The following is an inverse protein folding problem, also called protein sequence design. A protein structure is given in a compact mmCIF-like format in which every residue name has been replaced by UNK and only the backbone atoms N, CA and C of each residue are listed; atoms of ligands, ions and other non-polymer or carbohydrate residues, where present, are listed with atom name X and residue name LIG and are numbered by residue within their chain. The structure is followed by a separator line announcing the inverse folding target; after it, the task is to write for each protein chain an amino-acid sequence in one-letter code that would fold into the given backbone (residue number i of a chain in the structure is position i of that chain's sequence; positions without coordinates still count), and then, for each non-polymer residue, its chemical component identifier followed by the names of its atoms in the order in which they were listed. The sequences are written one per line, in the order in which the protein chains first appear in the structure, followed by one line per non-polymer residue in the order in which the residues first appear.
data_IF_553578273609
#
_entry.id   IF_553578273609
#
_cell.length_a   1.000
_cell.length_b   1.000
_cell.length_c   1.000
_cell.angle_alpha   90.00
_cell.angle_beta   90.00
_cell.angle_gamma   90.00
#
_symmetry.space_group_name_H-M   'P 1'
#
loop_
_entity.id
_entity.type
_entity.pdbx_description
1 polymer ?
#
# COMPACT_ATOMS: atom_id res chain seq x y z
N UNK A 1 -20.22 -66.27 -37.46
CA UNK A 1 -21.45 -66.28 -37.77
C UNK A 1 -21.36 -64.82 -38.32
N UNK A 2 -22.35 -64.40 -39.25
CA UNK A 2 -22.81 -65.14 -41.07
C UNK A 2 -23.60 -63.99 -41.68
N UNK A 3 -22.99 -63.12 -42.52
CA UNK A 3 -23.87 -62.21 -43.57
C UNK A 3 -24.32 -61.60 -42.78
N UNK A 4 -24.63 -60.46 -43.69
CA UNK A 4 -24.14 -59.66 -45.03
C UNK A 4 -24.77 -58.95 -46.67
N UNK A 5 -23.91 -58.03 -46.75
CA UNK A 5 -24.45 -57.20 -47.92
C UNK A 5 -25.71 -56.96 -48.19
N UNK A 6 -26.46 -55.50 -49.19
CA UNK A 6 -25.65 -54.60 -50.20
C UNK A 6 -26.74 -53.77 -49.94
N UNK A 7 -26.45 -52.53 -51.12
CA UNK A 7 -25.38 -51.45 -51.59
C UNK A 7 -26.27 -50.20 -52.46
N UNK A 8 -25.54 -49.59 -51.97
CA UNK A 8 -25.70 -47.71 -52.49
C UNK A 8 -24.52 -46.77 -52.63
N UNK A 9 -23.77 -46.33 -53.86
CA UNK A 9 -23.49 -45.11 -54.11
C UNK A 9 -23.08 -45.26 -55.31
N UNK A 10 -23.05 -43.93 -55.70
CA UNK A 10 -21.71 -43.80 -56.36
C UNK A 10 -21.59 -41.78 -56.92
N UNK A 11 -20.41 -41.27 -56.62
CA UNK A 11 -19.92 -40.55 -57.55
C UNK A 11 -20.17 -39.14 -57.21
N UNK A 12 -19.49 -37.83 -57.33
CA UNK A 12 -18.28 -37.46 -58.21
C UNK A 12 -18.71 -36.51 -58.89
N UNK A 13 -17.85 -35.75 -59.19
CA UNK A 13 -16.92 -34.65 -58.94
C UNK A 13 -16.01 -33.76 -59.66
N UNK A 14 -15.17 -32.78 -58.59
CA UNK A 14 -14.61 -31.28 -59.55
C UNK A 14 -15.15 -30.28 -58.48
N UNK A 15 -14.67 -29.12 -58.54
CA UNK A 15 -12.91 -29.20 -59.07
C UNK A 15 -12.34 -28.33 -60.13
N UNK A 16 -12.85 -26.87 -59.64
CA UNK A 16 -12.00 -25.63 -60.39
C UNK A 16 -12.04 -24.73 -59.39
N UNK A 17 -10.79 -24.22 -58.46
CA UNK A 17 -9.28 -23.99 -58.82
C UNK A 17 -9.12 -22.04 -59.21
N UNK A 18 -8.88 -20.92 -58.70
CA UNK A 18 -9.10 -19.84 -58.12
C UNK A 18 -8.01 -18.79 -59.32
N UNK A 19 -7.85 -17.76 -59.35
CA UNK A 19 -6.70 -17.17 -58.16
C UNK A 19 -7.11 -16.00 -57.64
N UNK A 20 -6.31 -15.66 -56.71
CA UNK A 20 -6.04 -14.54 -56.14
C UNK A 20 -5.10 -13.72 -55.88
N UNK A 21 -4.79 -12.27 -55.87
CA UNK A 21 -4.49 -10.69 -56.02
C UNK A 21 -5.11 -9.79 -55.36
N UNK A 22 -4.56 -8.70 -54.65
CA UNK A 22 -3.75 -8.28 -53.81
C UNK A 22 -3.67 -6.72 -54.09
N UNK A 23 -3.63 -5.89 -53.32
CA UNK A 23 -3.26 -4.02 -53.32
C UNK A 23 -4.04 -3.75 -53.01
N UNK A 24 -3.69 -1.99 -52.36
CA UNK A 24 -4.44 -1.02 -52.54
C UNK A 24 -3.81 -0.46 -53.63
N UNK A 25 -4.63 1.16 -54.20
CA UNK A 25 -4.10 2.32 -53.33
C UNK A 25 -4.93 3.36 -53.24
N UNK A 26 -4.79 4.33 -52.48
CA UNK A 26 -6.10 5.56 -52.64
C UNK A 26 -5.81 6.47 -53.80
N UNK A 27 -6.56 7.47 -53.17
CA UNK A 27 -6.45 9.07 -53.82
C UNK A 27 -6.60 9.38 -55.37
N UNK A 28 -7.25 10.51 -55.38
CA UNK A 28 -7.60 11.39 -56.96
C UNK A 28 -7.94 10.71 -57.89
N UNK A 29 -9.38 11.65 -57.99
CA UNK A 29 -9.67 12.13 -59.13
C UNK A 29 -10.87 13.51 -58.26
N UNK A 30 -10.26 14.60 -57.96
CA UNK A 30 -10.77 15.78 -59.53
C UNK A 30 -12.72 16.20 -58.64
N UNK A 31 -12.24 17.50 -57.71
CA UNK A 31 -11.47 18.42 -57.92
C UNK A 31 -12.35 19.20 -59.14
N UNK A 32 -13.51 19.38 -58.85
CA UNK A 32 -14.22 20.67 -60.07
C UNK A 32 -15.86 21.06 -59.34
N UNK A 33 -15.38 21.70 -58.14
CA UNK A 33 -16.50 22.43 -57.34
C UNK A 33 -16.29 23.68 -56.59
N UNK A 34 -14.60 24.16 -56.17
CA UNK A 34 -14.63 24.52 -54.97
C UNK A 34 -14.00 25.86 -54.96
N UNK A 35 -15.23 26.66 -55.76
CA UNK A 35 -15.03 28.16 -56.14
C UNK A 35 -16.46 29.12 -56.17
N UNK A 36 -17.78 28.20 -55.56
CA UNK A 36 -18.89 29.11 -55.41
C UNK A 36 -19.85 29.49 -53.96
N UNK A 37 -18.63 28.58 -53.23
CA UNK A 37 -19.06 29.09 -51.96
C UNK A 37 -18.10 29.38 -51.00
N UNK A 38 -17.31 30.49 -50.91
CA UNK A 38 -16.92 31.10 -49.98
C UNK A 38 -16.85 32.72 -50.30
N UNK A 39 -17.77 32.87 -50.93
CA UNK A 39 -17.67 34.62 -51.50
C UNK A 39 -18.61 35.28 -50.58
N UNK A 40 -19.43 34.75 -49.59
CA UNK A 40 -21.21 35.23 -48.79
C UNK A 40 -20.79 35.46 -47.17
N UNK A 41 -19.55 34.93 -46.98
CA UNK A 41 -19.32 35.10 -45.02
C UNK A 41 -18.35 36.30 -44.86
N UNK A 42 -18.50 37.03 -45.34
CA UNK A 42 -17.64 38.38 -45.19
C UNK A 42 -18.32 39.63 -45.69
N UNK A 43 -19.08 39.77 -44.11
CA UNK A 43 -19.79 41.32 -43.82
C UNK A 43 -20.85 41.07 -43.10
N UNK A 44 -20.42 41.05 -41.78
CA UNK A 44 -20.97 41.30 -40.53
C UNK A 44 -20.40 42.51 -39.76
N UNK A 45 -20.95 43.31 -38.91
CA UNK A 45 -19.81 44.42 -38.09
C UNK A 45 -19.57 43.96 -36.95
N UNK A 46 -18.15 43.70 -36.35
CA UNK A 46 -17.41 43.98 -35.05
C UNK A 46 -18.48 43.74 -33.46
N UNK A 47 -19.41 42.82 -33.07
CA UNK A 47 -19.92 43.12 -31.90
C UNK A 47 -19.03 43.30 -30.52
N UNK A 48 -19.07 43.94 -29.89
CA UNK A 48 -18.33 43.87 -28.47
C UNK A 48 -17.96 42.48 -27.67
N UNK A 49 -17.15 42.27 -27.78
CA UNK A 49 -16.29 40.75 -26.94
C UNK A 49 -16.31 41.52 -25.75
N UNK A 50 -17.36 41.03 -25.03
CA UNK A 50 -17.97 41.65 -23.39
C UNK A 50 -17.37 39.85 -22.81
N UNK A 51 -16.38 40.00 -22.34
CA UNK A 51 -15.47 39.23 -21.47
C UNK A 51 -16.16 38.68 -20.44
N UNK A 52 -17.12 37.57 -20.23
CA UNK A 52 -17.83 36.84 -19.01
C UNK A 52 -17.07 36.98 -18.29
N UNK A 53 -16.28 37.69 -17.18
CA UNK A 53 -15.60 37.36 -15.80
C UNK A 53 -16.73 36.27 -15.65
N UNK A 54 -16.67 34.64 -15.44
CA UNK A 54 -16.79 33.94 -14.57
C UNK A 54 -16.28 34.14 -13.24
N UNK A 55 -16.95 34.34 -12.06
CA UNK A 55 -16.21 34.66 -10.61
C UNK A 55 -15.40 33.34 -11.20
N UNK A 56 -14.22 33.79 -10.47
CA UNK A 56 -13.64 32.31 -9.37
C UNK A 56 -14.20 31.92 -8.52
N UNK A 57 -14.69 30.81 -9.14
CA UNK A 57 -15.04 29.74 -7.43
C UNK A 57 -13.87 29.41 -6.51
N UNK A 58 -14.04 30.51 -5.69
CA UNK A 58 -13.26 30.70 -4.57
C UNK A 58 -13.66 29.66 -3.84
N UNK A 59 -13.22 28.31 -3.40
CA UNK A 59 -13.49 27.46 -2.20
C UNK A 59 -13.56 28.33 -1.19
N UNK A 60 -14.76 28.19 -0.39
CA UNK A 60 -14.97 29.02 0.76
C UNK A 60 -13.92 28.58 1.70
N UNK A 61 -13.00 29.61 2.10
CA UNK A 61 -12.05 29.53 3.12
C UNK A 61 -12.51 28.74 4.48
N UNK A 62 -12.24 27.01 4.73
CA UNK A 62 -12.35 26.48 5.66
C UNK A 62 -11.87 27.01 6.96
N UNK A 63 -12.33 27.63 7.43
CA UNK A 63 -11.85 28.33 9.23
C UNK A 63 -11.32 27.14 10.09
N UNK A 64 -12.06 25.63 9.78
CA UNK A 64 -11.47 24.31 10.64
C UNK A 64 -11.29 23.26 9.34
N UNK A 65 -10.65 22.63 9.67
CA UNK A 65 -10.51 21.38 9.40
C UNK A 65 -10.95 20.23 9.28
N UNK A 66 -10.96 19.45 8.13
CA UNK A 66 -11.79 18.51 7.84
C UNK A 66 -11.40 17.30 9.17
N UNK A 67 -12.34 17.01 9.82
CA UNK A 67 -12.01 16.14 11.15
C UNK A 67 -12.09 14.47 10.30
N UNK A 68 -10.45 14.03 10.00
CA UNK A 68 -10.82 12.66 9.28
C UNK A 68 -11.39 11.63 10.34
N UNK A 69 -12.77 10.78 10.19
CA UNK A 69 -13.38 9.80 10.87
C UNK A 69 -12.75 8.20 10.49
N UNK A 70 -11.67 8.24 11.26
CA UNK A 70 -10.51 6.67 11.09
C UNK A 70 -11.65 5.59 11.37
N UNK A 71 -12.84 6.01 12.57
CA UNK A 71 -13.68 4.96 12.65
C UNK A 71 -14.74 4.64 11.20
N UNK A 72 -14.87 5.65 10.75
CA UNK A 72 -16.35 5.49 9.61
C UNK A 72 -14.80 4.82 8.65
N UNK A 73 -13.68 5.64 8.07
CA UNK A 73 -12.82 4.27 7.13
C UNK A 73 -12.51 2.75 7.25
N UNK A 74 -12.40 2.63 8.72
CA UNK A 74 -12.26 1.39 9.24
C UNK A 74 -13.59 0.40 9.12
N UNK A 75 -14.68 1.28 9.43
CA UNK A 75 -15.95 0.50 8.84
C UNK A 75 -16.30 0.10 7.82
N UNK A 76 -15.81 0.54 6.97
CA UNK A 76 -15.62 0.48 5.27
C UNK A 76 -15.17 -0.71 5.10
N UNK A 77 -13.70 -0.65 5.58
CA UNK A 77 -12.68 -2.06 5.47
C UNK A 77 -12.93 -3.05 5.94
N UNK A 78 -13.72 -3.21 6.95
CA UNK A 78 -14.18 -4.33 7.87
C UNK A 78 -15.37 -4.81 6.76
N UNK A 79 -16.52 -4.04 6.47
CA UNK A 79 -17.06 -3.86 5.39
C UNK A 79 -16.59 -5.19 4.19
N UNK A 80 -15.22 -4.66 3.24
CA UNK A 80 -14.90 -4.99 2.49
C UNK A 80 -14.04 -6.65 3.09
N UNK A 81 -13.66 -6.57 3.64
CA UNK A 81 -12.55 -8.02 4.31
C UNK A 81 -13.92 -8.77 4.68
N UNK A 82 -14.96 -8.17 5.50
CA UNK A 82 -16.33 -9.26 5.37
C UNK A 82 -16.74 -10.17 4.44
N UNK A 83 -16.97 -8.76 3.13
CA UNK A 83 -17.31 -9.37 1.74
C UNK A 83 -16.45 -10.33 0.98
N UNK A 84 -14.81 -10.06 1.67
CA UNK A 84 -13.93 -11.10 0.95
C UNK A 84 -13.75 -12.01 1.60
N UNK A 85 -14.09 -11.95 2.53
CA UNK A 85 -14.18 -13.71 3.67
C UNK A 85 -15.37 -14.66 3.51
N UNK A 86 -16.65 -13.56 3.22
CA UNK A 86 -17.81 -14.49 2.70
C UNK A 86 -18.05 -15.43 1.78
N UNK A 87 -16.80 -14.32 0.86
CA UNK A 87 -16.87 -14.90 -0.83
C UNK A 87 -15.89 -16.34 -0.56
N UNK A 88 -14.50 -15.97 0.00
CA UNK A 88 -13.69 -17.34 -0.01
C UNK A 88 -13.89 -18.34 0.68
N UNK A 89 -14.95 -18.14 1.59
CA UNK A 89 -15.64 -19.54 2.02
C UNK A 89 -16.24 -20.08 1.42
N UNK A 90 -17.26 -19.16 0.62
CA UNK A 90 -18.35 -19.86 -0.43
C UNK A 90 -17.70 -20.02 -1.87
N UNK A 91 -16.55 -19.91 -1.88
CA UNK A 91 -15.66 -20.82 -2.87
C UNK A 91 -15.12 -22.09 -2.21
N UNK A 92 -15.44 -22.42 -1.23
CA UNK A 92 -14.98 -23.35 -0.95
C UNK A 92 -13.91 -23.61 0.23
N UNK A 93 -13.09 -22.47 0.76
CA UNK A 93 -11.97 -22.37 1.60
C UNK A 93 -12.00 -22.40 2.56
N UNK A 94 -11.20 -23.05 3.61
CA UNK A 94 -11.20 -22.15 5.13
C UNK A 94 -11.22 -20.87 5.08
N UNK A 95 -12.60 -20.98 6.45
CA UNK A 95 -12.19 -19.70 7.08
C UNK A 95 -11.13 -19.09 7.95
N UNK A 96 -10.19 -17.52 7.06
CA UNK A 96 -9.56 -17.50 8.09
C UNK A 96 -9.26 -17.57 9.06
N UNK A 97 -8.09 -17.78 9.57
CA UNK A 97 -7.71 -17.93 11.56
C UNK A 97 -6.40 -16.89 11.86
N UNK A 98 -7.01 -16.38 12.89
CA UNK A 98 -5.90 -15.31 13.48
C UNK A 98 -5.91 -16.20 15.05
N UNK A 99 -4.39 -16.43 15.10
CA UNK A 99 -3.69 -16.54 16.68
C UNK A 99 -2.96 -15.54 17.16
N UNK A 100 -3.64 -15.01 18.10
CA UNK A 100 -3.08 -13.45 18.68
C UNK A 100 -2.04 -14.24 20.83
N UNK A 101 -1.28 -13.84 20.22
CA UNK A 101 -0.34 -14.57 22.19
C UNK A 101 -0.13 -13.27 22.43
N UNK A 102 -0.52 -13.17 23.73
CA UNK A 102 -0.76 -12.07 24.58
C UNK A 102 -0.17 -12.42 25.81
N UNK A 103 1.12 -11.47 25.96
CA UNK A 103 2.11 -11.95 27.33
C UNK A 103 1.98 -10.93 28.58
N UNK A 104 1.59 -11.32 29.66
CA UNK A 104 1.57 -10.32 30.95
C UNK A 104 0.19 -9.46 30.99
N UNK A 105 0.09 -8.64 32.26
CA UNK A 105 -1.03 -8.40 32.14
C UNK A 105 -1.53 -6.94 32.50
N UNK A 106 -0.60 -6.40 31.35
CA UNK A 106 -0.90 -4.91 30.58
C UNK A 106 -1.96 -4.41 30.14
N UNK A 107 -2.95 -3.70 30.85
CA UNK A 107 -4.18 -3.45 30.42
C UNK A 107 -4.44 -2.77 29.00
N UNK A 108 -3.71 -1.88 28.39
CA UNK A 108 -3.85 -1.57 27.32
C UNK A 108 -3.44 -2.72 26.11
N UNK A 109 -2.54 -3.51 26.67
CA UNK A 109 -2.56 -4.69 25.60
C UNK A 109 -3.60 -5.54 25.90
N UNK A 110 -4.49 -6.02 26.97
CA UNK A 110 -5.32 -6.40 27.05
C UNK A 110 -6.93 -6.01 26.05
N UNK A 111 -6.55 -4.68 25.92
CA UNK A 111 -7.75 -4.06 26.01
C UNK A 111 -7.62 -3.63 24.08
N UNK A 112 -6.52 -3.97 23.57
CA UNK A 112 -6.10 -3.77 22.24
C UNK A 112 -6.45 -5.18 21.67
N UNK A 113 -6.01 -6.41 22.45
CA UNK A 113 -6.03 -7.69 21.66
C UNK A 113 -7.54 -8.12 21.16
N UNK A 114 -8.44 -7.37 22.61
CA UNK A 114 -9.98 -7.50 22.72
C UNK A 114 -10.84 -6.92 21.49
N UNK A 115 -10.06 -5.57 21.07
CA UNK A 115 -10.09 -4.90 19.78
C UNK A 115 -9.85 -6.02 18.17
N UNK A 116 -8.66 -6.26 18.58
CA UNK A 116 -8.53 -7.18 17.12
C UNK A 116 -9.58 -8.60 16.99
N UNK A 117 -9.97 -9.23 18.14
CA UNK A 117 -10.65 -10.26 18.37
C UNK A 117 -12.16 -10.48 18.00
N UNK A 118 -12.93 -8.49 18.79
CA UNK A 118 -13.81 -8.39 18.01
C UNK A 118 -14.14 -8.15 16.78
N UNK A 119 -12.58 -7.76 15.94
CA UNK A 119 -12.70 -6.96 14.42
C UNK A 119 -12.59 -8.49 13.67
N UNK A 120 -12.37 -9.71 14.49
CA UNK A 120 -12.01 -10.71 13.72
C UNK A 120 -13.38 -11.38 13.72
N UNK A 121 -14.27 -11.23 14.21
CA UNK A 121 -15.58 -11.43 14.61
C UNK A 121 -16.26 -10.95 13.84
N UNK A 122 -16.22 -9.60 13.55
CA UNK A 122 -16.98 -8.80 12.76
C UNK A 122 -17.08 -9.08 11.28
N UNK A 123 -16.05 -9.41 10.76
CA UNK A 123 -15.62 -9.85 9.31
C UNK A 123 -15.77 -10.99 9.42
N UNK A 124 -16.20 -12.14 10.49
CA UNK A 124 -16.25 -13.36 9.90
C UNK A 124 -14.75 -14.23 10.18
N UNK A 125 -13.59 -13.83 10.38
CA UNK A 125 -12.33 -14.46 10.72
C UNK A 125 -12.43 -14.68 12.24
N UNK A 126 -12.01 -16.17 11.89
CA UNK A 126 -11.55 -17.25 13.24
C UNK A 126 -10.67 -16.27 14.10
N UNK A 127 -10.92 -16.41 15.70
CA UNK A 127 -9.77 -16.02 16.38
C UNK A 127 -9.56 -16.50 17.77
N UNK A 128 -8.65 -16.80 17.97
CA UNK A 128 -7.81 -17.06 19.18
C UNK A 128 -7.25 -15.98 20.33
N UNK A 129 -7.02 -16.07 21.79
CA UNK A 129 -6.17 -15.41 22.29
C UNK A 129 -5.65 -16.51 23.48
N UNK A 130 -3.91 -16.72 23.21
CA UNK A 130 -2.89 -17.28 23.35
C UNK A 130 -2.17 -16.36 25.02
N UNK A 131 -2.84 -16.50 26.27
CA UNK A 131 -2.30 -15.39 27.59
C UNK A 131 -1.30 -16.86 28.13
N UNK A 132 -0.37 -15.79 28.11
CA UNK A 132 0.94 -16.43 28.97
C UNK A 132 1.37 -15.59 30.10
N UNK A 133 1.70 -16.17 31.30
CA UNK A 133 2.51 -15.19 32.05
C UNK A 133 3.46 -14.27 31.47
N UNK A 134 3.94 -13.16 32.57
CA UNK A 134 4.67 -12.18 32.14
C UNK A 134 6.00 -12.97 32.63
N UNK A 135 6.12 -14.22 33.21
CA UNK A 135 7.52 -14.85 33.52
C UNK A 135 7.89 -15.89 32.91
N UNK A 136 7.04 -16.18 31.68
CA UNK A 136 7.39 -17.20 30.75
C UNK A 136 8.80 -17.01 29.85
N UNK A 137 9.62 -17.98 29.74
CA UNK A 137 10.63 -17.77 29.13
C UNK A 137 10.63 -17.52 27.60
N UNK A 138 11.75 -16.84 26.77
CA UNK A 138 11.64 -16.37 25.72
C UNK A 138 11.49 -17.70 24.86
N UNK A 139 12.25 -18.68 25.30
CA UNK A 139 12.07 -20.30 24.37
C UNK A 139 11.05 -21.18 24.88
N UNK A 140 10.22 -20.75 25.84
CA UNK A 140 8.85 -21.30 25.72
C UNK A 140 7.71 -20.19 24.37
N UNK A 141 8.43 -19.47 24.30
CA UNK A 141 7.88 -18.63 23.51
C UNK A 141 8.10 -18.67 22.24
N UNK A 142 9.16 -18.47 21.89
CA UNK A 142 9.61 -19.26 20.46
C UNK A 142 9.23 -20.63 20.45
N UNK A 143 9.15 -21.43 20.90
CA UNK A 143 8.63 -22.86 21.33
C UNK A 143 6.83 -22.60 20.28
N UNK A 144 6.10 -22.14 21.46
CA UNK A 144 5.10 -21.74 21.14
C UNK A 144 4.58 -21.39 19.52
N UNK A 145 5.77 -20.07 19.21
CA UNK A 145 5.45 -19.35 18.10
C UNK A 145 5.90 -20.55 16.50
N UNK A 146 6.80 -21.46 17.22
CA UNK A 146 7.43 -22.59 15.95
C UNK A 146 5.91 -23.35 16.04
N UNK A 147 4.94 -23.88 16.74
CA UNK A 147 3.73 -24.35 16.69
C UNK A 147 2.92 -24.19 15.76
N UNK A 148 2.71 -22.86 16.21
CA UNK A 148 1.49 -21.30 15.48
C UNK A 148 2.09 -21.22 13.71
N UNK A 149 3.47 -21.17 13.84
CA UNK A 149 4.20 -21.64 12.36
C UNK A 149 3.22 -23.00 11.83
N UNK A 150 3.74 -24.21 12.45
CA UNK A 150 3.68 -25.47 11.70
C UNK A 150 2.27 -25.75 11.78
N UNK A 151 1.21 -25.25 12.32
CA UNK A 151 -0.23 -25.32 12.06
C UNK A 151 -1.00 -25.00 11.01
N UNK A 152 -1.60 -25.77 10.13
CA UNK A 152 -1.91 -25.44 8.79
C UNK A 152 -2.97 -24.54 9.23
N UNK A 153 -4.11 -24.80 10.28
CA UNK A 153 -5.29 -24.12 10.62
C UNK A 153 -4.67 -22.69 10.92
N UNK A 154 -3.29 -22.37 11.31
CA UNK A 154 -3.45 -20.68 11.74
C UNK A 154 -2.97 -19.88 10.44
N UNK A 155 -3.59 -19.13 9.77
CA UNK A 155 -3.04 -18.10 8.60
C UNK A 155 -2.56 -16.68 9.26
N UNK A 156 -3.31 -15.92 10.29
CA UNK A 156 -2.36 -15.16 10.86
C UNK A 156 -2.23 -15.27 12.07
N UNK A 157 -0.80 -14.80 12.40
CA UNK A 157 0.11 -15.02 13.74
C UNK A 157 0.37 -13.90 14.13
N UNK A 158 0.18 -13.23 15.36
CA UNK A 158 0.66 -11.76 16.31
C UNK A 158 1.00 -11.87 17.20
N UNK A 159 2.33 -11.61 18.18
CA UNK A 159 2.57 -11.42 19.30
C UNK A 159 2.68 -9.91 19.95
N UNK A 160 1.54 -9.87 20.95
CA UNK A 160 1.23 -8.37 21.03
C UNK A 160 2.09 -7.87 22.17
N UNK A 161 2.88 -6.61 21.63
CA UNK A 161 3.49 -5.96 21.95
C UNK A 161 3.23 -5.09 22.78
N UNK A 162 4.18 -4.39 24.48
CA UNK A 162 5.10 -4.89 24.24
C UNK A 162 5.35 -6.36 25.01
N UNK A 163 6.65 -6.39 25.07
CA UNK A 163 6.86 -8.02 25.46
C UNK A 163 7.61 -7.35 26.99
N UNK A 164 7.86 -8.28 28.33
CA UNK A 164 8.94 -8.60 29.40
C UNK A 164 9.64 -8.14 29.04
N UNK A 165 10.68 -7.15 29.46
CA UNK A 165 12.28 -6.99 29.67
C UNK A 165 13.61 -7.94 29.33
N UNK A 166 12.82 -8.80 29.61
CA UNK A 166 14.29 -10.09 29.51
C UNK A 166 14.02 -11.15 28.64
N UNK A 167 12.76 -10.28 27.40
CA UNK A 167 12.45 -11.21 25.94
C UNK A 167 12.76 -10.30 24.78
N UNK A 168 13.87 -10.79 23.94
CA UNK A 168 14.04 -9.86 22.54
C UNK A 168 12.88 -9.98 21.75
N UNK A 169 12.18 -8.65 21.55
CA UNK A 169 11.44 -8.36 21.10
C UNK A 169 11.59 -8.60 19.15
N UNK A 170 12.79 -8.13 19.03
CA UNK A 170 13.27 -8.71 17.56
C UNK A 170 13.01 -9.88 17.37
N UNK A 171 14.24 -10.99 18.23
CA UNK A 171 14.31 -11.91 18.16
C UNK A 171 13.00 -12.68 17.85
N UNK A 172 11.67 -12.81 18.72
CA UNK A 172 10.04 -12.95 18.47
C UNK A 172 9.82 -12.63 17.30
N UNK A 173 9.81 -11.21 16.62
CA UNK A 173 9.32 -11.10 15.70
C UNK A 173 9.80 -11.18 14.42
N UNK A 174 11.06 -11.93 14.28
CA UNK A 174 12.12 -12.78 13.47
C UNK A 174 11.33 -14.40 13.63
N UNK A 175 11.07 -14.71 14.93
CA UNK A 175 10.39 -16.05 14.67
C UNK A 175 9.02 -16.19 14.06
N UNK A 176 8.03 -15.31 14.02
CA UNK A 176 6.69 -16.00 13.34
C UNK A 176 6.98 -15.75 11.52
N UNK A 177 6.44 -16.59 11.11
CA UNK A 177 6.50 -17.49 9.70
C UNK A 177 6.45 -15.74 8.72
N UNK A 178 7.26 -15.41 7.74
CA UNK A 178 6.77 -14.13 6.77
C UNK A 178 5.60 -14.15 6.36
N UNK A 179 4.75 -15.15 5.90
CA UNK A 179 3.55 -15.51 5.23
C UNK A 179 2.06 -15.41 6.35
N UNK A 180 2.49 -15.54 7.83
CA UNK A 180 2.05 -15.53 8.90
C UNK A 180 1.87 -14.33 9.52
N UNK A 181 3.06 -13.36 9.13
CA UNK A 181 2.88 -11.98 10.09
C UNK A 181 2.01 -11.05 9.82
N UNK A 182 1.33 -11.09 10.15
CA UNK A 182 0.17 -10.15 10.07
C UNK A 182 -0.16 -8.64 10.64
N UNK A 183 0.81 -8.26 11.50
CA UNK A 183 1.21 -6.96 11.68
C UNK A 183 2.73 -6.74 10.94
N UNK A 184 3.22 -7.55 10.36
CA UNK A 184 4.40 -7.08 9.33
C UNK A 184 5.55 -6.75 10.19
N UNK A 185 6.12 -7.35 11.19
CA UNK A 185 7.14 -7.10 11.70
C UNK A 185 8.52 -7.94 11.44
N UNK A 186 8.14 -8.87 10.68
CA UNK A 186 9.27 -10.24 10.31
C UNK A 186 10.30 -9.19 9.12
N UNK A 187 11.61 -9.61 9.79
CA UNK A 187 12.70 -8.79 8.54
C UNK A 187 12.35 -8.87 7.27
N UNK A 188 12.20 -10.27 6.92
CA UNK A 188 11.41 -10.27 5.65
C UNK A 188 10.67 -9.44 5.01
N UNK A 189 9.90 -9.04 6.03
CA UNK A 189 8.67 -8.46 5.54
C UNK A 189 8.60 -7.15 5.68
N UNK A 190 9.62 -6.45 6.31
CA UNK A 190 10.46 -5.31 6.59
C UNK A 190 11.35 -4.89 5.24
N UNK A 191 11.86 -5.99 4.89
CA UNK A 191 13.02 -5.95 3.90
C UNK A 191 11.90 -5.60 2.55
N UNK A 192 11.63 -6.34 2.28
CA UNK A 192 10.64 -6.40 0.57
C UNK A 192 9.66 -4.94 0.83
N UNK A 193 9.11 -4.28 1.84
CA UNK A 193 8.75 -2.93 2.43
C UNK A 193 9.10 -2.20 1.78
N UNK A 194 10.14 -2.49 2.29
CA UNK A 194 11.79 -1.25 1.92
C UNK A 194 12.59 -1.10 0.58
N UNK A 195 12.07 -2.48 -0.60
CA UNK A 195 12.17 -2.52 -1.72
C UNK A 195 11.24 -2.61 -2.22
N UNK A 196 10.18 -1.58 -2.41
CA UNK A 196 8.70 -1.81 -2.63
C UNK A 196 8.22 -2.97 -3.84
N UNK A 197 8.53 -3.83 -2.66
CA UNK A 197 7.95 -5.50 -2.97
C UNK A 197 7.06 -5.78 -2.17
N UNK A 198 5.68 -6.60 -2.83
CA UNK A 198 4.50 -6.88 -2.35
C UNK A 198 5.56 -8.07 -0.91
N UNK A 199 4.51 -7.34 -0.03
CA UNK A 199 5.27 -7.80 2.54
C UNK A 199 3.77 -7.96 2.43
N UNK A 200 3.58 -8.38 3.59
CA UNK A 200 2.40 -7.83 4.77
C UNK A 200 2.67 -6.48 5.41
N UNK A 201 2.18 -5.60 5.08
CA UNK A 201 2.57 -3.87 5.76
C UNK A 201 2.57 -3.75 6.83
N UNK A 202 2.78 -3.52 7.61
CA UNK A 202 2.64 -2.99 9.18
C UNK A 202 1.02 -2.33 9.48
N UNK A 203 0.61 -2.79 10.07
CA UNK A 203 -1.21 -2.50 10.00
C UNK A 203 -0.89 -0.79 10.32
N UNK A 204 -0.43 -0.51 11.59
CA UNK A 204 -0.75 1.16 11.45
C UNK A 204 -0.05 2.21 10.54
N UNK A 205 0.85 2.20 10.04
CA UNK A 205 1.77 2.60 8.86
C UNK A 205 0.44 2.39 7.44
N UNK A 206 0.05 1.54 7.29
CA UNK A 206 -0.96 0.91 6.38
C UNK A 206 -2.25 1.84 6.59
N UNK A 207 -3.11 1.29 7.95
CA UNK A 207 -3.60 2.48 8.15
C UNK A 207 -3.96 3.87 7.98
N UNK A 208 -2.82 4.16 8.10
CA UNK A 208 -2.52 5.85 7.71
C UNK A 208 -2.07 6.23 6.86
N UNK A 209 -1.50 5.46 5.78
CA UNK A 209 -1.59 5.91 4.14
C UNK A 209 -3.20 5.58 3.25
N UNK A 210 -3.86 4.45 3.82
CA UNK A 210 -5.08 4.16 3.98
C UNK A 210 -6.04 5.78 4.28
N UNK A 211 -5.73 5.94 5.19
CA UNK A 211 -6.65 7.43 5.65
C UNK A 211 -6.54 8.68 4.44
N UNK A 212 -4.96 8.24 4.22
CA UNK A 212 -4.70 9.51 3.13
C UNK A 212 -5.64 9.03 2.06
N UNK A 213 -5.13 8.03 1.31
CA UNK A 213 -5.68 7.60 0.22
C UNK A 213 -7.10 7.89 0.16
N UNK A 214 -8.13 7.00 0.93
CA UNK A 214 -9.50 7.59 1.06
C UNK A 214 -9.73 8.70 1.36
N UNK A 215 -9.14 9.59 1.99
CA UNK A 215 -9.29 10.77 1.88
C UNK A 215 -9.45 11.67 0.70
N UNK A 216 -8.55 11.27 -0.09
CA UNK A 216 -7.92 12.28 -1.34
C UNK A 216 -6.99 13.02 -1.14
N UNK A 217 -6.31 13.06 0.40
CA UNK A 217 -5.09 13.60 0.22
C UNK A 217 -3.94 13.29 -0.86
N UNK A 218 -3.31 14.27 -1.42
CA UNK A 218 -2.30 13.64 -2.66
C UNK A 218 -0.88 14.00 -1.81
N UNK A 219 0.06 12.54 -2.54
CA UNK A 219 1.11 12.73 -1.66
C UNK A 219 2.35 13.01 -2.78
N UNK A 220 1.89 13.03 -4.19
CA UNK A 220 3.29 12.77 -4.88
C UNK A 220 3.25 14.16 -4.85
N UNK A 221 4.93 14.49 -4.83
CA UNK A 221 5.62 15.63 -5.09
C UNK A 221 5.37 16.54 -3.99
N UNK A 222 4.74 16.41 -2.70
CA UNK A 222 4.47 16.81 -1.26
C UNK A 222 5.44 16.76 -0.35
N UNK A 223 5.49 18.32 0.65
CA UNK A 223 6.33 17.77 1.79
C UNK A 223 5.70 16.86 2.49
N UNK A 224 5.98 15.94 2.84
CA UNK A 224 5.71 15.42 4.17
C UNK A 224 7.13 15.04 5.60
N UNK A 225 6.18 15.07 6.89
CA UNK A 225 6.98 15.20 8.05
C UNK A 225 6.60 14.29 8.56
N UNK A 226 7.52 13.09 8.74
CA UNK A 226 7.04 11.64 9.86
C UNK A 226 7.71 12.04 11.67
N UNK A 227 7.25 12.78 12.63
CA UNK A 227 7.82 12.89 13.44
C UNK A 227 7.85 11.44 14.21
N UNK A 228 8.99 10.70 14.69
CA UNK A 228 8.87 9.13 14.72
C UNK A 228 9.74 8.45 14.19
N UNK A 229 10.79 7.59 14.56
CA UNK A 229 11.31 6.73 13.87
C UNK A 229 10.87 5.22 14.21
N UNK A 230 10.24 5.00 15.42
CA UNK A 230 10.39 3.49 15.72
C UNK A 230 9.70 2.06 14.48
N UNK A 231 10.25 1.16 14.18
CA UNK A 231 10.49 0.07 13.57
C UNK A 231 8.97 -0.32 13.06
N UNK A 232 8.51 -0.02 14.10
CA UNK A 232 6.83 -0.48 13.60
C UNK A 232 5.89 0.40 13.12
N UNK A 233 6.06 1.91 13.29
CA UNK A 233 5.48 2.46 12.83
C UNK A 233 5.90 3.85 11.97
N UNK A 234 7.27 4.58 12.93
CA UNK A 234 7.69 5.94 11.97
C UNK A 234 8.41 5.68 10.59
N UNK A 235 9.23 4.23 10.35
CA UNK A 235 10.01 4.49 9.50
C UNK A 235 9.25 3.25 8.61
N UNK A 236 8.34 2.97 8.97
CA UNK A 236 7.15 2.12 8.13
C UNK A 236 6.90 3.17 7.10
N UNK A 237 5.95 3.74 8.14
CA UNK A 237 5.47 5.30 7.27
C UNK A 237 6.11 6.14 6.97
N UNK A 238 7.65 5.94 6.57
CA UNK A 238 8.22 7.03 6.06
C UNK A 238 8.77 6.22 4.64
N UNK A 239 9.39 4.95 4.69
CA UNK A 239 8.82 4.29 3.48
C UNK A 239 7.81 4.38 2.57
N UNK A 240 6.64 3.85 3.03
CA UNK A 240 5.52 3.91 2.46
C UNK A 240 4.66 5.03 1.58
N UNK A 241 5.62 6.17 2.02
CA UNK A 241 5.03 7.63 1.43
C UNK A 241 5.80 7.97 0.23
N UNK A 242 7.56 7.79 0.37
CA UNK A 242 8.33 8.47 0.10
C UNK A 242 8.56 8.04 -1.62
N UNK A 243 8.73 6.21 -1.43
CA UNK A 243 8.73 5.48 -2.40
C UNK A 243 7.71 5.70 -3.53
N UNK A 244 8.46 5.09 -4.85
CA UNK A 244 7.92 5.58 -6.29
C UNK A 244 6.75 4.69 -6.37
N UNK A 245 5.73 5.58 -6.87
CA UNK A 245 3.71 5.08 -7.50
C UNK A 245 4.77 4.10 -8.38
N UNK A 246 5.40 4.02 -9.46
CA UNK A 246 5.17 3.04 -10.38
C UNK A 246 6.04 1.46 -9.68
N UNK A 247 6.60 1.20 -8.72
CA UNK A 247 6.90 0.01 -8.21
C UNK A 247 5.70 -1.25 -8.40
N UNK A 248 6.88 -2.35 -7.89
CA UNK A 248 5.91 -3.45 -7.71
C UNK A 248 4.46 -3.42 -6.66
N UNK A 249 4.90 -2.87 -5.28
CA UNK A 249 4.00 -2.22 -4.19
C UNK A 249 4.38 -0.82 -4.86
N UNK A 250 2.81 0.29 -5.28
CA UNK A 250 3.56 1.62 -5.36
C UNK A 250 3.40 2.06 -4.12
N UNK A 251 4.46 2.86 -4.20
CA UNK A 251 4.82 3.88 -3.09
C UNK A 251 3.66 5.05 -3.11
N UNK A 252 4.01 6.30 -2.64
CA UNK A 252 3.83 8.03 -2.71
C UNK A 252 4.32 8.90 -2.77
N UNK A 253 5.63 8.66 -3.42
CA UNK A 253 6.08 9.96 -4.48
C UNK A 253 6.50 11.32 -3.46
N UNK A 254 6.56 11.08 -2.36
CA UNK A 254 6.64 12.26 -1.37
C UNK A 254 7.93 13.07 -0.73
N UNK A 255 8.36 13.77 -0.43
CA UNK A 255 9.43 14.53 -0.35
C UNK A 255 9.21 14.28 1.58
N UNK A 256 9.90 13.24 2.01
CA UNK A 256 9.19 12.52 3.26
C UNK A 256 10.93 12.86 4.06
N UNK A 257 10.82 14.10 5.07
CA UNK A 257 11.51 13.97 6.25
C UNK A 257 11.76 13.46 7.61
N UNK A 258 12.31 12.98 8.03
CA UNK A 258 12.16 12.26 9.59
C UNK A 258 12.73 12.83 10.77
N UNK A 259 11.79 12.55 11.57
CA UNK A 259 12.78 13.51 12.67
C UNK A 259 12.24 12.98 13.75
N UNK A 260 12.98 13.04 15.22
CA UNK A 260 12.78 12.03 16.28
C UNK A 260 13.77 12.64 17.77
N UNK A 261 13.42 12.10 18.57
CA UNK A 261 14.14 12.55 20.07
C UNK A 261 15.06 13.12 19.93
N UNK A 262 16.42 13.40 19.38
CA UNK A 262 16.85 13.98 19.06
C UNK A 262 17.21 15.29 18.11
N UNK A 263 16.40 16.01 17.48
CA UNK A 263 15.69 16.97 16.72
C UNK A 263 15.10 17.93 17.31
N UNK A 264 15.95 18.93 17.26
CA UNK A 264 16.04 20.16 18.62
C UNK A 264 14.38 20.79 17.97
N UNK A 265 13.52 21.32 18.55
CA UNK A 265 12.02 22.02 18.14
C UNK A 265 11.97 22.78 17.20
N UNK A 266 13.18 23.65 17.64
CA UNK A 266 13.29 24.86 16.21
C UNK A 266 13.50 23.87 15.01
N UNK A 267 14.28 23.10 14.89
CA UNK A 267 14.36 21.96 13.15
C UNK A 267 12.76 21.52 12.86
N UNK A 268 12.58 20.60 14.11
CA UNK A 268 11.13 20.30 13.77
C UNK A 268 10.14 21.08 13.69
N UNK A 269 9.94 22.59 13.99
CA UNK A 269 9.10 23.76 13.68
C UNK A 269 9.70 23.87 12.25
N UNK A 270 10.17 24.13 12.00
CA UNK A 270 11.07 24.55 10.98
C UNK A 270 10.72 23.08 9.64
N UNK A 271 10.99 22.02 9.81
CA UNK A 271 10.03 21.40 8.49
C UNK A 271 8.82 21.36 8.79
N UNK A 272 7.72 20.82 9.94
CA UNK A 272 6.30 21.04 9.78
C UNK A 272 5.71 22.29 9.27
N UNK A 273 6.39 23.74 9.46
CA UNK A 273 6.02 24.80 8.30
C UNK A 273 5.92 24.62 7.12
N UNK A 274 6.37 23.33 6.55
CA UNK A 274 7.21 23.61 5.07
C UNK A 274 6.13 22.43 4.62
N UNK A 275 5.95 21.60 5.20
CA UNK A 275 5.12 20.37 4.81
C UNK A 275 3.69 20.13 4.81
N UNK A 276 3.17 19.78 3.87
CA UNK A 276 1.67 19.76 3.35
C UNK A 276 1.40 18.46 4.29
N UNK A 277 2.00 17.09 4.49
CA UNK A 277 1.65 16.47 5.37
C UNK A 277 2.20 16.10 6.39
N UNK A 278 1.57 16.39 7.89
CA UNK A 278 2.49 16.11 9.05
C UNK A 278 1.97 14.68 9.93
N UNK A 279 2.88 13.59 10.11
CA UNK A 279 2.55 12.73 10.97
C UNK A 279 3.06 12.33 12.43
N UNK A 280 2.30 12.25 12.96
CA UNK A 280 2.99 12.33 14.72
C UNK A 280 2.99 11.04 15.09
N UNK A 281 4.10 10.40 15.62
CA UNK A 281 4.08 9.06 15.78
C UNK A 281 4.78 8.92 17.08
N UNK A 282 5.04 9.72 18.04
CA UNK A 282 6.32 9.86 18.82
C UNK A 282 6.23 9.72 20.12
N UNK A 283 4.78 9.35 20.85
CA UNK A 283 4.30 9.20 22.22
C UNK A 283 4.65 10.66 23.00
N UNK A 284 4.19 11.80 22.68
CA UNK A 284 4.72 13.21 23.08
C UNK A 284 3.56 14.10 23.29
N UNK A 285 2.77 14.28 23.94
CA UNK A 285 1.43 15.36 24.28
C UNK A 285 1.69 16.66 23.63
N UNK A 286 1.10 17.40 22.34
CA UNK A 286 0.88 18.55 22.34
C UNK A 286 2.34 18.54 21.88
N UNK A 287 3.19 17.61 21.04
CA UNK A 287 4.31 18.04 20.53
C UNK A 287 4.20 18.63 19.60
N UNK A 288 3.42 18.51 18.69
CA UNK A 288 2.42 19.25 17.51
C UNK A 288 1.38 20.47 17.37
N UNK A 289 1.83 21.94 17.68
CA UNK A 289 1.09 22.73 17.64
C UNK A 289 0.72 23.83 16.53
N UNK A 290 -0.40 24.64 16.75
CA UNK A 290 -0.70 25.29 15.93
C UNK A 290 0.37 26.26 15.02
N UNK A 291 1.14 26.87 15.81
CA UNK A 291 2.17 27.76 15.29
C UNK A 291 3.17 26.95 14.00
N UNK A 292 3.16 25.34 14.20
CA UNK A 292 4.54 24.83 13.28
C UNK A 292 3.60 24.19 12.45
N UNK A 293 2.44 24.24 12.12
CA UNK A 293 1.74 23.45 11.16
C UNK A 293 1.10 24.45 9.73
N UNK A 294 2.11 24.30 8.17
CA UNK A 294 1.50 25.06 7.49
C UNK A 294 0.09 24.86 7.07
N UNK A 295 -0.56 26.34 6.97
CA UNK A 295 -1.84 26.66 6.46
C UNK A 295 -2.65 25.66 5.43
N UNK A 296 -3.84 25.01 5.41
CA UNK A 296 -4.34 23.29 4.99
C UNK A 296 -3.48 22.24 4.93
N UNK A 297 -2.84 21.93 5.53
CA UNK A 297 -1.96 20.57 5.90
C UNK A 297 -2.77 19.51 6.41
N UNK A 298 -3.06 18.25 6.10
CA UNK A 298 -2.88 17.47 6.62
C UNK A 298 -2.27 16.76 7.86
N UNK A 299 -3.08 16.77 8.94
CA UNK A 299 -2.14 16.36 10.30
C UNK A 299 -2.87 14.71 10.55
N UNK A 300 -1.62 13.60 10.88
CA UNK A 300 -2.32 12.16 11.16
C UNK A 300 -1.36 12.27 12.66
N UNK A 301 -2.43 12.09 13.25
CA UNK A 301 -2.02 11.81 14.77
C UNK A 301 -2.42 10.18 15.01
N UNK A 302 -0.97 9.79 15.15
CA UNK A 302 -0.49 8.13 15.21
C UNK A 302 -0.59 8.15 17.01
N UNK A 303 -0.05 8.95 17.88
CA UNK A 303 -0.13 9.46 19.54
C UNK A 303 -1.24 8.49 19.99
N UNK A 304 -0.71 7.69 20.82
CA UNK A 304 -1.53 7.74 21.58
C UNK A 304 -1.38 7.61 23.32
N UNK A 305 -1.43 8.46 23.99
CA UNK A 305 -0.75 9.15 25.20
C UNK A 305 -1.99 9.12 25.95
N UNK A 306 -1.78 8.13 27.39
CA UNK A 306 -2.14 8.60 28.52
C UNK A 306 -2.33 9.41 29.54
N UNK A 307 -3.08 10.29 29.67
CA UNK A 307 -2.90 11.75 30.38
C UNK A 307 -4.08 11.02 31.89
N UNK A 308 -3.87 12.18 32.82
CA UNK A 308 -5.14 12.36 33.82
C UNK A 308 -5.96 13.42 33.62
N UNK A 309 -6.79 13.54 33.11
CA UNK A 309 -7.83 14.46 32.43
C UNK A 309 -8.12 15.95 33.97
N UNK A 310 -7.91 16.65 33.61
CA UNK A 310 -7.15 17.77 34.45
C UNK A 310 -9.20 18.19 35.60
N UNK A 311 -9.92 18.31 35.03
CA UNK A 311 -11.25 18.39 35.07
C UNK A 311 -11.99 17.21 36.37
N UNK A 312 -11.95 15.92 35.47
CA UNK A 312 -12.73 14.89 36.12
C UNK A 312 -11.51 13.97 36.66
N UNK A 313 -10.82 14.11 36.99
CA UNK A 313 -9.48 12.95 37.23
C UNK A 313 -9.36 11.62 36.77
N UNK A 314 -10.23 11.47 35.46
CA UNK A 314 -10.05 9.81 34.88
C UNK A 314 -9.25 10.19 34.20
N UNK A 315 -8.79 8.77 34.02
CA UNK A 315 -7.60 8.02 32.67
C UNK A 315 -8.02 8.73 31.25
N UNK A 316 -7.47 9.85 30.61
CA UNK A 316 -8.23 10.17 29.12
C UNK A 316 -6.84 10.04 28.14
N UNK A 317 -7.49 9.25 27.01
CA UNK A 317 -6.46 9.24 25.66
C UNK A 317 -5.98 10.26 24.78
N UNK A 318 -5.16 10.71 24.95
CA UNK A 318 -4.92 11.94 23.79
C UNK A 318 -3.50 11.70 23.11
N UNK A 319 -3.65 12.60 21.71
CA UNK A 319 -2.55 12.13 20.44
C UNK A 319 -1.33 12.98 20.80
N UNK A 320 -0.34 13.14 19.94
CA UNK A 320 0.50 14.32 19.87
C UNK A 320 0.57 15.61 19.27
N UNK A 321 -0.64 15.69 19.14
CA UNK A 321 -1.16 16.93 18.28
C UNK A 321 -2.17 17.82 19.28
N UNK A 322 -2.06 19.38 19.45
CA UNK A 322 -2.55 19.92 19.95
C UNK A 322 -4.31 20.06 19.01
N UNK A 323 -4.54 19.15 19.33
CA UNK A 323 -6.10 19.06 18.27
C UNK A 323 -6.91 20.33 18.15
N UNK A 324 -7.35 20.85 19.39
CA UNK A 324 -7.97 21.99 19.14
C UNK A 324 -7.49 23.53 18.84
N UNK A 325 -5.69 24.07 18.97
CA UNK A 325 -5.03 24.59 18.49
C UNK A 325 -5.03 24.22 16.30
N UNK A 326 -4.53 23.07 16.32
CA UNK A 326 -4.22 22.83 14.90
C UNK A 326 -5.44 22.51 13.89
N UNK A 327 -6.61 22.51 14.83
CA UNK A 327 -8.04 22.45 13.73
C UNK A 327 -8.18 23.66 13.17
N UNK A 328 -7.64 24.92 13.40
CA UNK A 328 -7.75 26.12 13.11
C UNK A 328 -7.11 26.81 11.85
N UNK A 329 -6.46 25.50 11.31
CA UNK A 329 -5.00 25.92 10.71
C UNK A 329 -5.12 24.72 9.57
N UNK A 330 -4.89 23.54 9.75
CA UNK A 330 -4.78 22.49 9.14
C UNK A 330 -6.02 22.21 8.18
N UNK A 331 -6.05 21.62 6.90
CA UNK A 331 -6.93 21.17 6.03
C UNK A 331 -7.78 20.12 6.54
N UNK A 332 -6.85 18.97 6.89
CA UNK A 332 -7.33 17.87 7.75
C UNK A 332 -7.07 17.44 9.20
N UNK A 333 -7.47 16.78 9.59
CA UNK A 333 -6.52 16.63 11.05
C UNK A 333 -7.74 15.19 11.57
N UNK A 334 -6.63 13.97 11.72
CA UNK A 334 -7.39 12.73 12.71
C UNK A 334 -7.43 13.41 13.88
N UNK A 335 -8.60 12.66 14.78
CA UNK A 335 -8.91 12.67 16.14
C UNK A 335 -8.28 11.87 16.76
N UNK A 336 -7.22 12.28 18.24
CA UNK A 336 -7.37 10.37 18.73
C UNK A 336 -8.08 10.40 20.64
N UNK A 337 -9.13 9.48 20.74
CA UNK A 337 -8.84 8.30 19.95
C UNK A 337 -10.35 8.81 18.66
N UNK A 338 -10.10 7.90 17.86
CA UNK A 338 -10.93 8.02 16.97
C UNK A 338 -10.59 7.69 15.07
N UNK A 339 -9.57 8.06 15.37
CA UNK A 339 -8.78 8.20 13.72
C UNK A 339 -7.89 6.99 13.94
N UNK A 340 -6.43 7.31 13.72
CA UNK A 340 -5.17 6.18 13.25
C UNK A 340 -5.42 4.48 14.12
N UNK A 341 -6.18 4.65 15.22
CA UNK A 341 -5.89 3.52 16.23
C UNK A 341 -7.23 2.34 15.78
N UNK A 342 -8.51 2.77 15.32
CA UNK A 342 -9.61 1.87 14.05
C UNK A 342 -8.89 1.37 13.51
N UNK A 343 -8.38 1.84 12.41
CA UNK A 343 -7.75 1.89 11.16
C UNK A 343 -6.71 0.91 11.30
N UNK A 344 -5.47 0.99 12.32
CA UNK A 344 -5.02 -0.35 12.72
C UNK A 344 -5.76 -1.81 12.65
N UNK A 345 -7.19 -1.77 13.47
CA UNK A 345 -7.36 -2.71 13.77
C UNK A 345 -8.25 -3.28 12.60
N UNK A 346 -8.61 -2.82 11.62
CA UNK A 346 -9.23 -2.99 10.17
C UNK A 346 -7.81 -3.34 9.26
N UNK A 347 -6.58 -2.99 9.15
CA UNK A 347 -5.74 -3.59 8.38
C UNK A 347 -5.54 -4.93 8.80
N UNK A 348 -4.78 -4.74 10.04
CA UNK A 348 -4.72 -6.29 10.88
C UNK A 348 -5.65 -7.34 10.00
N UNK A 349 -6.83 -7.25 9.79
CA UNK A 349 -8.24 -7.55 9.40
C UNK A 349 -7.73 -8.03 7.76
N UNK A 350 -7.63 -7.12 6.94
CA UNK A 350 -6.95 -6.84 5.77
C UNK A 350 -5.83 -7.95 5.10
N UNK A 351 -4.85 -8.34 6.44
CA UNK A 351 -3.51 -8.90 6.21
C UNK A 351 -3.88 -10.15 6.45
N UNK A 352 -4.95 -10.66 7.12
CA UNK A 352 -5.38 -12.03 7.67
C UNK A 352 -6.08 -12.60 6.56
N UNK A 353 -6.39 -11.69 6.06
CA UNK A 353 -7.08 -12.44 4.65
C UNK A 353 -6.40 -12.55 3.49
N UNK A 354 -5.18 -11.86 3.32
CA UNK A 354 -4.69 -11.65 1.93
C UNK A 354 -3.33 -12.82 2.89
N UNK A 355 -3.53 -13.34 4.05
CA UNK A 355 -2.85 -14.42 4.63
C UNK A 355 -3.14 -15.75 4.20
N UNK A 356 -4.56 -15.62 4.30
CA UNK A 356 -5.47 -17.59 4.39
C UNK A 356 -5.53 -17.31 2.32
N UNK A 357 -5.34 -16.52 2.07
CA UNK A 357 -4.97 -16.69 0.55
C UNK A 357 -3.64 -16.80 0.00
N UNK A 358 -2.87 -16.72 1.07
CA UNK A 358 -1.54 -17.19 0.68
C UNK A 358 -0.99 -16.48 -1.07
N UNK A 359 -1.65 -15.05 -0.93
CA UNK A 359 -1.39 -14.41 -2.02
C UNK A 359 0.29 -14.19 -2.57
N UNK A 360 1.07 -13.83 -1.38
CA UNK A 360 1.95 -13.74 -2.00
C UNK A 360 2.98 -14.47 -1.67
N UNK A 361 2.84 -16.10 -1.26
CA UNK A 361 3.40 -17.35 -1.69
C UNK A 361 3.06 -18.23 -2.85
N UNK A 362 2.21 -17.26 -3.54
CA UNK A 362 1.79 -17.75 -4.66
C UNK A 362 2.61 -17.08 -6.25
N UNK A 363 2.83 -15.75 -5.74
CA UNK A 363 3.90 -15.06 -6.39
C UNK A 363 5.43 -15.60 -6.71
N UNK A 364 5.97 -16.01 -5.17
CA UNK A 364 7.21 -16.81 -5.29
C UNK A 364 6.96 -18.01 -5.62
N UNK A 365 5.96 -18.90 -5.74
CA UNK A 365 6.18 -20.06 -6.43
C UNK A 365 5.82 -19.73 -7.71
N UNK A 366 4.97 -18.97 -8.51
CA UNK A 366 5.52 -18.81 -9.69
C UNK A 366 6.94 -18.33 -10.37
N UNK A 367 7.28 -17.25 -9.91
CA UNK A 367 9.04 -16.57 -9.59
C UNK A 367 10.17 -17.93 -9.77
N UNK A 368 9.97 -18.79 -8.53
CA UNK A 368 10.73 -20.12 -8.36
C UNK A 368 10.42 -20.88 -9.69
N UNK A 369 8.97 -21.22 -10.01
CA UNK A 369 9.06 -22.03 -11.40
C UNK A 369 9.11 -21.35 -12.68
N UNK A 370 9.36 -20.12 -12.71
CA UNK A 370 9.60 -19.93 -14.15
C UNK A 370 10.51 -19.64 -13.86
N UNK A 371 11.61 -19.56 -12.89
CA UNK A 371 13.15 -19.71 -13.23
C UNK A 371 13.82 -21.54 -13.21
N UNK A 372 12.62 -22.01 -12.67
CA UNK A 372 13.19 -23.68 -12.83
C UNK A 372 12.78 -23.75 -14.28
N UNK A 373 11.65 -23.67 -15.24
CA UNK A 373 11.68 -23.78 -16.61
C UNK A 373 12.46 -23.32 -17.64
N UNK A 374 13.30 -21.74 -17.01
CA UNK A 374 14.05 -21.63 -17.41
C UNK A 374 15.40 -21.99 -17.65
N UNK A 375 15.89 -22.69 -16.99
CA UNK A 375 16.67 -23.38 -16.89
C UNK A 375 16.88 -24.99 -17.05
N UNK A 376 15.61 -25.27 -17.10
CA UNK A 376 15.38 -26.54 -17.79
C UNK A 376 14.95 -26.14 -19.29
N UNK A 377 14.79 -25.10 -19.72
CA UNK A 377 15.05 -24.91 -21.43
C UNK A 377 16.50 -24.16 -21.61
N UNK A 378 17.92 -23.96 -20.67
CA UNK A 378 18.48 -23.09 -20.99
C UNK A 378 19.72 -24.17 -21.03
N UNK A 379 19.23 -25.63 -20.71
CA UNK A 379 20.39 -26.35 -21.48
C UNK A 379 20.61 -27.18 -22.81
N UNK A 380 19.45 -26.33 -23.53
CA UNK A 380 19.37 -26.83 -25.31
C UNK A 380 19.42 -26.16 -26.49
N UNK A 381 19.82 -24.61 -25.88
CA UNK A 381 19.81 -23.72 -26.85
C UNK A 381 21.77 -23.59 -27.14
N UNK A 382 22.33 -24.42 -27.19
CA UNK A 382 23.95 -23.20 -27.47
C UNK A 382 23.28 -21.87 -28.96
N UNK A 383 24.38 -20.80 -28.52
CA UNK A 383 23.88 -19.77 -29.04
C UNK A 383 23.87 -20.15 -30.84
N UNK A 384 23.63 -20.03 -31.60
CA UNK A 384 23.62 -19.85 -33.42
C UNK A 384 23.75 -18.14 -33.34
N UNK A 385 24.86 -17.33 -33.55
CA UNK A 385 25.27 -16.31 -33.19
C UNK A 385 26.48 -16.13 -34.26
N UNK A 386 27.16 -16.62 -35.55
CA UNK A 386 27.68 -17.11 -36.23
C UNK A 386 27.77 -17.01 -37.42
N UNK A 387 26.98 -16.21 -38.31
CA UNK A 387 27.51 -15.58 -39.43
C UNK A 387 26.89 -14.36 -39.57
N UNK A 388 27.65 -13.14 -40.10
CA UNK A 388 27.96 -11.79 -41.36
C UNK A 388 28.22 -11.19 -40.97
N UNK A 389 29.72 -11.52 -41.47
CA UNK A 389 30.51 -10.20 -41.61
C UNK A 389 30.75 -9.93 -42.97
N UNK A 390 30.27 -8.31 -43.57
CA UNK A 390 30.66 -7.65 -44.75
C UNK A 390 29.95 -6.86 -44.74
N UNK A 391 30.55 -5.64 -45.66
CA UNK A 391 30.27 -4.54 -46.00
C UNK A 391 29.36 -3.78 -45.16
N UNK A 392 29.52 -2.34 -44.70
CA UNK A 392 30.29 -1.17 -45.20
C UNK A 392 30.59 -0.05 -44.86
N UNK A 393 31.76 0.50 -44.52
CA UNK A 393 32.56 2.30 -44.76
C UNK A 393 32.41 2.89 -43.09
N UNK A 394 33.42 2.90 -42.50
CA UNK A 394 33.95 4.13 -41.84
C UNK A 394 32.82 5.35 -41.88
N UNK A 395 32.55 5.48 -40.07
CA UNK A 395 33.64 6.59 -39.74
C UNK A 395 34.34 6.78 -38.26
N UNK A 396 35.13 7.42 -38.17
CA UNK A 396 35.95 7.75 -36.79
C UNK A 396 35.74 8.99 -36.10
N UNK A 397 35.35 8.73 -34.61
CA UNK A 397 35.20 9.36 -33.55
C UNK A 397 36.13 9.26 -32.86
N UNK A 398 37.00 10.07 -32.36
CA UNK A 398 37.74 9.75 -31.03
C UNK A 398 37.08 10.38 -29.96
N UNK A 399 37.82 9.29 -28.91
CA UNK A 399 37.04 9.72 -27.64
C UNK A 399 38.66 8.89 -26.62
N UNK A 400 39.56 10.15 -26.31
CA UNK A 400 40.53 9.31 -25.33
C UNK A 400 40.43 8.87 -23.89
N UNK A 401 41.23 8.18 -23.18
CA UNK A 401 41.03 7.17 -22.21
C UNK A 401 41.91 7.19 -21.06
N UNK A 402 40.75 7.34 -19.77
CA UNK A 402 41.15 7.38 -18.22
C UNK A 402 41.33 8.81 -17.67
N UNK A 403 42.26 8.69 -16.59
CA UNK A 403 42.53 8.06 -15.57
C UNK A 403 41.87 8.78 -14.21
N UNK A 404 42.63 8.39 -12.75
CA UNK A 404 41.88 7.44 -11.72
C UNK A 404 40.42 7.43 -11.25
N UNK A 405 40.89 6.36 -10.07
CA UNK A 405 39.96 6.38 -8.81
C UNK A 405 41.23 6.51 -7.58
N UNK A 406 41.00 7.64 -6.68
CA UNK A 406 41.52 7.69 -5.49
C UNK A 406 40.92 7.37 -4.62
N UNK A 407 41.55 6.53 -3.28
CA UNK A 407 41.45 6.28 -2.13
C UNK A 407 40.52 6.64 -1.05
#
# INVERSE_FOLDING_TARGET
MGAGRRRGLPRGSGITAGPARVCLPALAMAAVSLLSTLATRLLRPAQSCRLHHRPFHLSAVRNEAVVISGRKLAEQIKQEVRQEVEEWVASGHKRPHLSVVLVGENPASHSYVLNKTRAAADVGINSETIVKPASISEEELLNLINKLNNDDNVDGLLVQLPLPEHIDERKICNAVSPDKDVDGFHVINVGRMCLDQNSMLPATPWGVWEIIKRTGIPTLGKNVLVAGRSKNVGMPIAVLLHTDGAHERPGGDATVTISHRYTPKEQLKKHTALADIVVSAAGIPNLITADMIKEGAAVIDVGINRIQDPITAKPKLVGDVDFEGVRKKAGYITPVPGGVGPMTVAMLMKNTIIAAKKVLRLEEREVLKSKELGVARGQLCLPLYHQRCTNLSFLRLHFPSAIPIMS
#
